data_IF_638645309246
#
_entry.id   IF_638645309246
#
_cell.length_a   1.000
_cell.length_b   1.000
_cell.length_c   1.000
_cell.angle_alpha   90.00
_cell.angle_beta   90.00
_cell.angle_gamma   90.00
#
_symmetry.space_group_name_H-M   'P 1'
#
loop_
_entity.id
_entity.type
_entity.pdbx_description
1 polymer ?
#
# COMPACT_ATOMS: atom_id res chain seq x y z
N UNK A 1 -26.85 -5.05 -9.81
CA UNK A 1 -27.53 -5.16 -7.79
C UNK A 1 -26.91 -4.59 -7.06
N UNK A 2 -27.42 -4.60 -5.63
CA UNK A 2 -26.89 -3.28 -4.96
C UNK A 2 -25.67 -4.09 -4.28
N UNK A 3 -24.80 -3.29 -3.57
CA UNK A 3 -23.53 -4.04 -2.74
C UNK A 3 -23.85 -4.85 -2.12
N UNK A 4 -23.08 -6.07 -2.41
CA UNK A 4 -22.66 -7.27 -1.04
C UNK A 4 -21.46 -7.82 -1.22
N UNK A 5 -21.11 -8.31 0.11
CA UNK A 5 -19.96 -8.56 0.71
C UNK A 5 -19.72 -10.08 0.73
N UNK A 6 -19.17 -10.71 0.18
CA UNK A 6 -19.64 -12.57 0.40
C UNK A 6 -18.55 -12.99 0.73
N UNK A 7 -17.55 -12.82 1.39
CA UNK A 7 -16.67 -13.42 2.07
C UNK A 7 -14.95 -12.63 2.37
N UNK A 8 -14.19 -12.65 3.44
CA UNK A 8 -12.94 -11.80 3.48
C UNK A 8 -11.85 -12.85 3.81
N UNK A 9 -10.86 -12.28 3.38
CA UNK A 9 -9.71 -13.02 3.77
C UNK A 9 -9.32 -12.60 4.88
N UNK A 10 -8.95 -13.38 6.22
CA UNK A 10 -8.61 -12.15 7.41
C UNK A 10 -7.20 -12.92 7.67
N UNK A 11 -6.05 -12.32 8.00
CA UNK A 11 -4.90 -12.16 8.37
C UNK A 11 -4.65 -11.26 9.67
N UNK A 12 -3.57 -11.74 10.14
CA UNK A 12 -2.29 -11.17 11.40
C UNK A 12 -1.46 -10.45 10.03
N UNK A 13 -0.87 -8.91 9.71
CA UNK A 13 -0.59 -8.48 9.63
C UNK A 13 0.76 -7.92 10.48
N UNK A 14 2.09 -7.95 10.35
CA UNK A 14 2.97 -7.35 11.43
C UNK A 14 4.15 -6.38 10.59
N UNK A 15 4.02 -6.43 9.54
CA UNK A 15 5.07 -5.24 8.65
C UNK A 15 4.44 -4.34 8.26
N UNK A 16 2.82 -4.13 7.64
CA UNK A 16 2.23 -3.13 7.31
C UNK A 16 2.16 -1.55 8.27
N UNK A 17 2.57 -1.76 9.71
CA UNK A 17 2.25 -0.67 10.49
C UNK A 17 3.36 -0.90 11.62
N UNK A 18 3.16 0.55 12.40
CA UNK A 18 4.22 0.51 13.50
C UNK A 18 4.04 -0.95 14.77
N UNK A 19 2.74 -1.06 14.95
CA UNK A 19 2.05 -2.00 15.26
C UNK A 19 0.92 -3.31 14.42
N UNK A 20 1.55 -4.57 14.59
CA UNK A 20 0.65 -5.13 13.80
C UNK A 20 -1.07 -5.11 13.82
N UNK A 21 -1.77 -5.16 12.94
CA UNK A 21 -2.83 -5.58 12.67
C UNK A 21 -3.57 -6.40 11.94
N UNK A 22 -5.14 -6.73 12.03
CA UNK A 22 -5.61 -7.34 11.44
C UNK A 22 -6.08 -6.78 9.98
N UNK A 23 -5.75 -7.65 9.02
CA UNK A 23 -6.47 -6.94 7.93
C UNK A 23 -7.59 -8.27 7.49
N UNK A 24 -9.14 -7.61 6.78
CA UNK A 24 -9.55 -8.37 6.41
C UNK A 24 -9.88 -7.64 4.78
N UNK A 25 -9.49 -8.48 3.81
CA UNK A 25 -9.83 -8.22 2.29
C UNK A 25 -10.93 -8.47 1.86
N UNK A 26 -11.82 -8.61 1.08
CA UNK A 26 -13.28 -8.81 1.40
C UNK A 26 -13.62 -9.14 -0.41
N UNK A 27 -14.39 -10.11 -0.92
CA UNK A 27 -14.83 -10.21 -1.59
C UNK A 27 -16.04 -9.80 -2.03
N UNK A 28 -16.42 -8.78 -3.17
CA UNK A 28 -17.92 -7.72 -3.37
C UNK A 28 -18.15 -8.24 -4.23
N UNK A 29 -19.30 -7.52 -4.62
CA UNK A 29 -20.36 -7.61 -6.37
C UNK A 29 -21.01 -6.12 -6.39
N UNK A 30 -21.90 -5.94 -7.07
CA UNK A 30 -22.75 -5.37 -7.18
C UNK A 30 -22.23 -3.38 -7.50
N UNK A 31 -23.39 -2.49 -7.31
CA UNK A 31 -23.31 -0.93 -7.17
C UNK A 31 -23.90 -0.38 -6.05
N UNK A 32 -22.90 0.80 -6.16
CA UNK A 32 -23.71 1.97 -5.00
C UNK A 32 -24.06 3.03 -5.60
N UNK A 33 -25.57 3.13 -5.70
CA UNK A 33 -26.18 4.37 -6.36
C UNK A 33 -26.56 5.42 -5.52
N UNK A 34 -26.00 5.45 -3.86
CA UNK A 34 -26.39 6.29 -3.27
C UNK A 34 -25.55 5.87 -2.35
N UNK A 35 -24.84 7.09 -1.45
CA UNK A 35 -24.31 7.35 -0.04
C UNK A 35 -24.62 5.97 0.84
N UNK A 36 -25.98 6.00 1.15
CA UNK A 36 -26.47 4.52 2.36
C UNK A 36 -26.03 3.32 1.60
N UNK A 37 -26.06 2.94 0.45
CA UNK A 37 -25.56 1.99 0.30
C UNK A 37 -24.08 1.15 0.81
N UNK A 38 -23.59 2.24 0.31
CA UNK A 38 -22.37 1.93 0.73
C UNK A 38 -21.81 1.84 2.28
N UNK A 39 -22.71 2.35 2.93
CA UNK A 39 -22.84 2.65 4.12
C UNK A 39 -23.34 0.55 4.62
N UNK A 40 -24.55 0.40 4.05
CA UNK A 40 -24.82 -1.18 4.25
C UNK A 40 -24.13 -1.73 3.94
N UNK A 41 -22.84 -1.65 2.68
CA UNK A 41 -22.02 -2.61 2.55
C UNK A 41 -21.03 -3.06 3.55
N UNK A 42 -20.90 -1.65 4.17
CA UNK A 42 -19.55 -1.71 5.57
C UNK A 42 -20.62 -2.14 6.91
N UNK A 43 -21.42 -2.33 6.29
CA UNK A 43 -22.58 -2.96 7.79
C UNK A 43 -22.18 -4.34 7.60
N UNK A 44 -22.66 -4.83 6.47
CA UNK A 44 -22.23 -6.05 5.89
C UNK A 44 -21.40 -7.01 6.06
N UNK A 45 -20.34 -5.95 5.79
CA UNK A 45 -18.83 -6.19 6.24
C UNK A 45 -18.70 -6.68 7.64
N UNK A 46 -18.98 -5.37 8.40
CA UNK A 46 -18.47 -5.44 9.61
C UNK A 46 -19.23 -7.30 10.63
N UNK A 47 -20.41 -7.27 10.01
CA UNK A 47 -21.23 -8.20 10.58
C UNK A 47 -21.04 -9.74 10.21
N UNK A 48 -20.18 -9.54 8.91
CA UNK A 48 -19.48 -11.04 8.48
C UNK A 48 -18.55 -11.16 9.08
N UNK A 49 -17.00 -10.25 9.54
CA UNK A 49 -16.15 -10.10 10.41
C UNK A 49 -16.49 -10.43 11.91
N UNK A 50 -17.72 -10.25 12.51
CA UNK A 50 -18.09 -10.57 13.34
C UNK A 50 -18.17 -11.74 13.79
N UNK A 51 -19.27 -12.26 12.90
CA UNK A 51 -19.64 -13.76 12.90
C UNK A 51 -18.25 -14.77 13.03
N UNK A 52 -17.45 -14.17 11.94
CA UNK A 52 -16.56 -15.05 11.43
C UNK A 52 -15.35 -15.46 12.31
N UNK A 53 -15.27 -14.25 13.04
CA UNK A 53 -13.93 -14.08 14.07
C UNK A 53 -14.69 -14.09 15.94
N UNK A 54 -15.72 -14.60 15.99
CA UNK A 54 -16.35 -14.89 17.07
C UNK A 54 -16.65 -13.48 17.81
N UNK A 55 -16.74 -12.21 17.95
CA UNK A 55 -16.23 -11.09 18.65
C UNK A 55 -17.73 -10.71 18.92
N UNK A 56 -18.53 -11.19 19.43
CA UNK A 56 -19.91 -10.89 19.76
C UNK A 56 -20.44 -9.31 19.90
N UNK A 57 -20.23 -9.10 18.45
CA UNK A 57 -21.09 -7.59 18.20
C UNK A 57 -20.28 -6.61 18.82
N UNK A 58 -19.01 -6.84 18.14
CA UNK A 58 -17.55 -6.02 18.45
C UNK A 58 -17.87 -4.66 18.30
N UNK A 59 -17.84 -4.79 16.89
CA UNK A 59 -17.63 -4.00 15.38
C UNK A 59 -18.62 -3.20 15.03
N UNK A 60 -18.38 -1.98 15.33
CA UNK A 60 -19.18 -0.87 15.53
C UNK A 60 -18.58 0.41 14.95
N UNK A 61 -19.44 0.52 13.38
CA UNK A 61 -18.74 1.77 12.89
C UNK A 61 -18.96 2.97 13.86
N UNK A 62 -18.58 4.16 13.87
CA UNK A 62 -18.45 5.39 15.04
C UNK A 62 -19.01 6.60 14.00
N UNK A 63 -19.03 5.85 13.01
CA UNK A 63 -19.19 7.26 11.92
C UNK A 63 -18.73 7.07 10.15
N UNK A 64 -19.83 7.75 9.09
CA UNK A 64 -18.77 7.82 7.96
C UNK A 64 -18.46 8.92 7.06
N UNK A 65 -17.17 8.68 6.12
CA UNK A 65 -17.09 9.72 5.46
C UNK A 65 -16.69 9.36 4.22
N UNK A 66 -16.92 10.40 3.25
CA UNK A 66 -16.50 10.04 1.63
C UNK A 66 -15.85 10.68 1.14
N UNK A 67 -14.99 10.41 0.96
CA UNK A 67 -13.64 10.94 -0.15
C UNK A 67 -13.86 10.53 -1.43
N UNK A 68 -14.08 11.92 -2.53
CA UNK A 68 -13.86 11.35 -4.07
C UNK A 68 -12.29 11.85 -4.45
N UNK A 69 -11.90 11.11 -5.17
CA UNK A 69 -10.37 10.82 -5.69
C UNK A 69 -10.43 10.99 -6.97
N UNK A 70 -9.17 11.46 -7.50
CA UNK A 70 -8.84 11.14 -8.90
C UNK A 70 -9.87 12.06 -9.75
N UNK A 71 -9.91 13.28 -9.08
CA UNK A 71 -11.03 14.25 -9.71
C UNK A 71 -12.50 13.69 -10.10
N UNK A 72 -13.08 12.71 -8.56
CA UNK A 72 -14.23 11.88 -8.98
C UNK A 72 -14.61 10.67 -9.29
N UNK A 73 -13.31 10.37 -9.81
CA UNK A 73 -13.39 9.57 -10.96
C UNK A 73 -13.72 7.77 -10.08
N UNK A 74 -13.07 7.80 -7.99
CA UNK A 74 -12.83 7.35 -7.75
C UNK A 74 -13.74 7.84 -5.97
N UNK A 75 -14.66 6.92 -4.90
CA UNK A 75 -14.87 7.46 -4.17
C UNK A 75 -14.76 5.80 -2.85
N UNK A 76 -14.21 7.10 -2.23
CA UNK A 76 -13.58 5.86 -0.64
C UNK A 76 -14.48 6.16 0.29
N UNK A 77 -15.29 5.29 0.45
CA UNK A 77 -16.09 5.43 1.70
C UNK A 77 -15.44 4.65 3.08
N UNK A 78 -15.18 5.40 3.97
CA UNK A 78 -14.50 4.90 5.33
C UNK A 78 -15.58 5.20 6.57
N UNK A 79 -15.05 4.11 7.55
CA UNK A 79 -16.15 4.06 8.79
C UNK A 79 -15.35 3.68 9.86
N UNK A 80 -14.85 4.78 10.93
CA UNK A 80 -13.71 4.29 12.16
C UNK A 80 -14.79 3.74 12.97
N UNK A 81 -13.86 2.48 13.23
CA UNK A 81 -14.19 1.40 13.96
C UNK A 81 -14.33 1.88 15.53
N UNK A 82 -15.51 1.22 16.67
CA UNK A 82 -14.86 1.54 18.20
C UNK A 82 -14.08 0.56 18.70
N UNK A 83 -13.00 1.11 19.52
CA UNK A 83 -12.15 0.74 19.64
C UNK A 83 -10.50 0.79 19.13
N UNK A 84 -10.77 1.45 17.79
CA UNK A 84 -9.71 1.96 16.84
C UNK A 84 -10.12 0.80 15.59
N UNK A 85 -8.99 1.39 14.50
CA UNK A 85 -9.59 0.62 13.05
C UNK A 85 -10.28 1.24 12.17
N UNK A 86 -10.39 0.78 11.11
CA UNK A 86 -11.31 1.13 10.07
C UNK A 86 -11.89 0.39 9.09
N UNK A 87 -13.26 0.45 8.91
CA UNK A 87 -13.95 -0.36 7.43
C UNK A 87 -13.69 0.54 6.14
N UNK A 88 -13.59 -0.08 5.12
CA UNK A 88 -13.38 1.00 3.72
C UNK A 88 -14.38 -0.11 2.74
N UNK A 89 -15.18 0.77 1.91
CA UNK A 89 -15.52 0.62 0.78
C UNK A 89 -15.18 1.70 -0.62
N UNK A 90 -14.69 1.34 -1.44
CA UNK A 90 -14.34 1.92 -2.82
C UNK A 90 -15.50 1.42 -3.72
N UNK A 91 -15.56 2.84 -4.45
CA UNK A 91 -16.07 2.61 -5.74
C UNK A 91 -15.60 3.39 -6.88
N UNK A 92 -16.10 3.35 -8.51
CA UNK A 92 -15.85 4.04 -8.96
C UNK A 92 -17.05 3.92 -9.96
N UNK A 93 -17.62 4.96 -10.17
CA UNK A 93 -19.28 5.43 -11.49
C UNK A 93 -19.94 4.15 -10.67
N UNK A 94 -20.25 4.50 -9.28
CA UNK A 94 -20.86 3.56 -8.92
C UNK A 94 -20.97 1.97 -9.01
N UNK A 95 -19.74 1.73 -9.31
CA UNK A 95 -19.38 0.37 -9.17
C UNK A 95 -18.54 -0.23 -8.20
N UNK A 96 -18.89 -0.93 -6.94
CA UNK A 96 -17.85 -1.28 -5.69
C UNK A 96 -16.42 -2.21 -6.76
N UNK A 97 -15.22 -1.54 -6.27
CA UNK A 97 -14.23 -2.52 -6.57
C UNK A 97 -13.99 -3.04 -5.69
N UNK A 98 -13.93 -2.96 -4.08
CA UNK A 98 -13.35 -3.64 -2.59
C UNK A 98 -13.71 -3.08 -1.58
N UNK A 99 -14.09 -4.03 -0.61
CA UNK A 99 -14.33 -3.78 0.60
C UNK A 99 -13.26 -4.21 1.51
N UNK A 100 -12.88 -3.59 2.63
CA UNK A 100 -11.23 -3.61 3.49
C UNK A 100 -11.59 -3.30 4.90
N UNK A 101 -11.22 -4.15 5.89
CA UNK A 101 -11.53 -3.14 7.08
C UNK A 101 -10.03 -3.79 8.06
N UNK A 102 -9.16 -2.78 8.52
CA UNK A 102 -8.22 -2.94 9.70
C UNK A 102 -8.49 -2.77 10.94
N UNK A 103 -7.93 -3.84 11.42
CA UNK A 103 -8.70 -3.78 12.92
C UNK A 103 -7.43 -3.90 13.92
N UNK A 104 -7.43 -3.03 14.75
CA UNK A 104 -5.85 -3.18 15.48
C UNK A 104 -5.42 -4.22 16.43
N UNK A 105 -4.55 -4.69 16.66
CA UNK A 105 -4.14 -6.23 16.86
C UNK A 105 -4.89 -5.97 18.64
N UNK A 106 -5.42 -5.26 19.06
CA UNK A 106 -5.90 -5.30 20.55
C UNK A 106 -7.53 -6.14 20.44
N UNK A 107 -8.04 -6.17 19.40
CA UNK A 107 -9.26 -6.98 19.31
C UNK A 107 -8.99 -8.13 19.30
N UNK A 108 -7.77 -8.83 19.51
CA UNK A 108 -7.66 -10.21 19.37
C UNK A 108 -7.76 -11.22 20.18
N UNK A 109 -7.76 -10.64 21.72
CA UNK A 109 -7.97 -10.76 23.05
C UNK A 109 -9.71 -11.14 22.60
N UNK A 110 -10.50 -10.54 21.92
CA UNK A 110 -12.02 -10.44 21.82
C UNK A 110 -12.18 -12.05 20.52
N UNK A 111 -11.25 -12.04 20.32
CA UNK A 111 -11.41 -13.53 19.09
C UNK A 111 -11.39 -14.62 19.36
N UNK A 112 -12.15 -15.52 19.32
CA UNK A 112 -12.30 -17.20 19.14
C UNK A 112 -11.19 -17.65 19.59
N UNK A 113 -10.65 -18.26 20.60
CA UNK A 113 -9.58 -18.66 21.35
C UNK A 113 -8.58 -19.30 19.80
N UNK A 114 -9.22 -20.43 19.15
CA UNK A 114 -9.00 -21.18 17.97
C UNK A 114 -8.69 -20.62 16.88
N UNK A 115 -9.48 -19.13 16.64
CA UNK A 115 -9.13 -18.79 15.67
C UNK A 115 -7.96 -17.76 15.95
N UNK A 116 -7.94 -17.32 16.89
CA UNK A 116 -6.85 -16.46 17.52
C UNK A 116 -5.47 -16.83 17.03
N UNK A 117 -5.13 -18.13 17.67
CA UNK A 117 -4.70 -18.91 17.60
C UNK A 117 -3.47 -19.10 16.29
N UNK A 118 -4.62 -19.81 15.70
CA UNK A 118 -4.25 -19.77 14.01
C UNK A 118 -3.95 -18.58 13.37
N UNK A 119 -4.35 -17.54 13.54
CA UNK A 119 -4.08 -16.11 13.12
C UNK A 119 -2.62 -15.95 13.78
N UNK A 120 -2.39 -15.91 15.17
CA UNK A 120 -1.01 -15.87 15.56
C UNK A 120 0.04 -16.74 15.14
N UNK A 121 0.06 -17.83 14.23
CA UNK A 121 0.50 -18.86 13.77
C UNK A 121 1.06 -18.39 12.15
N UNK A 122 0.06 -17.43 11.54
CA UNK A 122 0.44 -16.43 10.25
C UNK A 122 -0.42 -17.64 9.34
N UNK A 123 -2.11 -17.77 9.83
CA UNK A 123 -2.79 -18.49 8.92
C UNK A 123 -3.26 -17.37 8.30
N UNK A 124 -3.92 -17.50 7.12
CA UNK A 124 -4.76 -16.44 6.47
C UNK A 124 -5.87 -17.24 6.56
N UNK A 125 -7.38 -17.23 7.34
CA UNK A 125 -8.89 -17.21 7.43
C UNK A 125 -9.76 -17.03 6.19
N UNK A 126 -10.45 -18.19 5.87
CA UNK A 126 -11.31 -17.60 5.16
C UNK A 126 -12.47 -17.97 5.56
N UNK A 127 -13.16 -16.53 5.65
CA UNK A 127 -14.99 -16.42 5.95
C UNK A 127 -15.50 -16.05 4.73
N UNK A 128 -16.48 -16.79 4.70
CA UNK A 128 -17.06 -17.01 2.98
C UNK A 128 -16.86 -17.06 1.66
N UNK A 129 -17.23 -17.00 0.63
CA UNK A 129 -16.40 -16.99 -0.48
C UNK A 129 -15.58 -15.46 -0.26
N UNK A 130 -14.23 -15.86 -0.15
CA UNK A 130 -13.26 -14.72 -0.56
C UNK A 130 -12.05 -15.41 -1.90
N UNK A 131 -12.35 -14.47 -2.73
CA UNK A 131 -11.19 -14.52 -3.60
C UNK A 131 -9.49 -14.12 -3.53
N UNK A 132 -8.77 -14.57 -3.96
CA UNK A 132 -7.41 -14.76 -4.18
C UNK A 132 -7.21 -13.30 -4.79
N UNK A 133 -5.96 -12.62 -4.30
CA UNK A 133 -5.30 -11.45 -5.09
C UNK A 133 -5.32 -11.85 -6.09
N UNK A 134 -6.31 -11.11 -7.15
CA UNK A 134 -5.57 -11.28 -8.81
C UNK A 134 -4.08 -11.50 -9.05
N UNK A 135 -3.78 -12.30 -9.46
CA UNK A 135 -2.53 -12.08 -10.57
C UNK A 135 -2.63 -11.00 -11.62
N UNK A 136 -2.70 -9.94 -11.24
CA UNK A 136 -2.85 -9.15 -12.00
C UNK A 136 -1.16 -8.87 -12.38
N UNK A 137 0.14 -9.34 -13.29
CA UNK A 137 1.28 -9.19 -12.96
C UNK A 137 1.67 -9.09 -14.66
N UNK A 138 0.24 -9.71 -15.41
CA UNK A 138 0.66 -10.44 -16.88
C UNK A 138 0.05 -8.88 -17.59
N UNK A 139 -0.43 -7.90 -17.27
CA UNK A 139 -0.21 -6.93 -18.45
C UNK A 139 1.30 -6.02 -18.43
N UNK A 140 1.67 -5.81 -19.60
CA UNK A 140 2.97 -5.40 -20.43
C UNK A 140 3.11 -4.08 -19.66
N UNK A 141 4.57 -3.58 -18.87
CA UNK A 141 4.77 -2.56 -18.10
C UNK A 141 4.93 -1.56 -19.80
N UNK A 142 3.52 -0.40 -19.32
CA UNK A 142 3.70 0.47 -20.58
C UNK A 142 4.21 1.12 -20.13
N UNK A 143 5.18 1.95 -21.55
CA UNK A 143 6.07 2.92 -21.33
C UNK A 143 5.21 4.22 -21.32
N UNK A 144 5.79 5.05 -20.19
CA UNK A 144 5.30 6.45 -19.83
C UNK A 144 5.41 7.17 -20.87
N UNK A 145 3.99 7.69 -21.53
CA UNK A 145 3.88 8.69 -22.30
C UNK A 145 3.64 9.95 -22.26
N UNK A 146 4.63 11.02 -22.80
CA UNK A 146 4.85 12.30 -22.54
C UNK A 146 3.68 13.16 -22.28
N UNK A 147 2.46 12.32 -22.39
CA UNK A 147 1.37 13.37 -21.32
C UNK A 147 1.14 13.29 -20.00
N UNK A 148 0.23 14.11 -19.51
CA UNK A 148 0.04 13.82 -18.28
C UNK A 148 -0.93 12.31 -18.09
N UNK A 149 -0.43 11.49 -16.91
CA UNK A 149 -1.21 10.61 -16.38
C UNK A 149 -2.39 10.40 -16.33
N UNK A 150 -3.70 9.74 -16.36
CA UNK A 150 -4.95 9.87 -16.68
C UNK A 150 -5.31 9.63 -14.88
N UNK A 151 -6.07 11.02 -14.71
CA UNK A 151 -6.79 11.44 -13.67
C UNK A 151 -5.70 12.13 -12.64
N UNK A 152 -4.55 12.70 -13.35
CA UNK A 152 -3.21 13.65 -12.83
C UNK A 152 -3.60 15.09 -13.18
N UNK A 153 -3.12 15.98 -12.08
CA UNK A 153 -2.80 17.35 -12.71
C UNK A 153 -1.58 17.49 -12.25
N UNK A 154 -0.51 17.96 -12.66
CA UNK A 154 0.97 18.73 -12.91
C UNK A 154 0.60 20.07 -12.18
N UNK A 155 0.99 19.99 -10.93
CA UNK A 155 1.32 21.20 -9.60
C UNK A 155 2.70 21.37 -9.54
N UNK A 156 3.21 22.36 -8.76
CA UNK A 156 5.03 22.94 -9.16
C UNK A 156 4.94 22.44 -8.03
N UNK A 157 4.81 22.33 -6.71
CA UNK A 157 5.22 21.78 -5.57
C UNK A 157 4.99 20.71 -5.04
N UNK A 158 5.75 19.85 -4.58
CA UNK A 158 5.39 18.52 -3.50
C UNK A 158 4.50 18.85 -2.37
N UNK A 159 3.12 18.41 -2.48
CA UNK A 159 2.26 18.00 -1.09
C UNK A 159 3.17 17.14 -0.30
N UNK A 160 3.30 17.94 0.89
CA UNK A 160 4.07 16.87 2.03
C UNK A 160 3.09 15.93 2.68
N UNK A 161 2.85 14.88 2.48
CA UNK A 161 2.38 13.58 3.62
C UNK A 161 2.95 12.56 3.58
N UNK A 162 2.01 12.29 5.03
CA UNK A 162 3.01 11.01 5.97
C UNK A 162 1.70 10.23 6.68
N UNK A 163 1.74 9.15 6.22
CA UNK A 163 -0.08 8.52 7.01
C UNK A 163 -0.08 8.96 8.90
N UNK A 164 1.41 8.05 8.97
CA UNK A 164 1.86 8.28 10.38
C UNK A 164 2.59 9.48 11.30
N UNK A 165 2.39 10.31 10.33
CA UNK A 165 3.13 11.81 10.75
C UNK A 165 4.67 11.22 10.07
N UNK A 166 5.52 12.20 10.31
CA UNK A 166 7.22 12.20 9.84
C UNK A 166 7.55 11.60 11.62
N UNK A 167 8.54 10.81 11.17
CA UNK A 167 9.38 10.29 12.47
C UNK A 167 10.10 11.56 13.65
N UNK A 168 10.07 11.31 14.76
CA UNK A 168 10.42 12.22 15.81
C UNK A 168 12.14 12.78 15.22
N UNK A 169 12.90 11.54 15.29
CA UNK A 169 14.17 11.84 14.79
C UNK A 169 14.29 10.48 13.85
N UNK A 170 15.06 10.33 12.53
CA UNK A 170 16.10 9.69 11.80
C UNK A 170 17.56 10.06 11.99
N UNK A 171 18.80 9.04 12.58
CA UNK A 171 19.96 9.54 12.53
C UNK A 171 19.96 9.94 10.52
N UNK A 172 20.86 10.84 10.27
CA UNK A 172 21.54 11.10 9.16
C UNK A 172 22.84 10.09 8.87
N UNK A 173 23.36 9.26 9.75
CA UNK A 173 24.20 8.15 9.06
C UNK A 173 23.27 6.94 9.12
N UNK A 174 21.90 7.26 9.34
CA UNK A 174 20.94 5.51 9.37
C UNK A 174 21.30 4.42 8.63
N UNK A 175 21.47 3.60 8.57
CA UNK A 175 22.00 2.51 7.54
C UNK A 175 20.41 1.85 6.87
N UNK A 176 20.50 1.36 5.57
CA UNK A 176 19.47 0.59 5.45
C UNK A 176 19.73 -1.03 5.53
N UNK A 177 18.72 -1.63 6.33
CA UNK A 177 18.60 -3.35 6.46
C UNK A 177 18.08 -3.92 5.13
N UNK A 178 18.56 -5.05 4.54
CA UNK A 178 18.35 -5.40 3.95
C UNK A 178 18.10 -7.29 4.16
N UNK A 179 16.67 -7.76 4.33
CA UNK A 179 16.14 -8.68 4.69
C UNK A 179 16.10 -9.72 3.59
N UNK A 180 16.55 -10.55 3.37
CA UNK A 180 16.23 -11.88 2.16
C UNK A 180 16.05 -13.21 3.15
N UNK A 181 15.41 -14.27 2.24
CA UNK A 181 15.33 -15.77 3.05
C UNK A 181 16.78 -15.93 3.47
N UNK A 182 17.83 -16.11 3.23
CA UNK A 182 19.48 -16.25 3.27
C UNK A 182 20.35 -15.34 4.21
N UNK A 183 19.74 -14.30 4.70
CA UNK A 183 19.96 -13.47 5.48
C UNK A 183 20.03 -11.78 5.82
N UNK A 184 20.30 -11.26 6.51
CA UNK A 184 20.41 -9.66 6.56
C UNK A 184 22.08 -8.83 5.63
N UNK A 185 21.56 -7.92 5.14
CA UNK A 185 22.77 -7.31 4.34
C UNK A 185 22.59 -5.78 5.19
N UNK A 186 23.91 -4.48 5.46
CA UNK A 186 23.76 -3.62 5.74
C UNK A 186 23.87 -2.69 4.76
N UNK A 187 23.02 -1.91 3.96
CA UNK A 187 23.41 -0.89 3.37
C UNK A 187 23.97 0.57 4.35
N UNK A 188 25.07 0.69 3.78
CA UNK A 188 25.29 2.19 4.67
C UNK A 188 25.53 3.60 3.84
N UNK A 189 25.56 4.59 4.23
CA UNK A 189 25.57 5.53 2.97
C UNK A 189 26.69 6.11 2.29
N UNK A 190 27.87 5.37 2.14
CA UNK A 190 28.45 5.40 0.93
C UNK A 190 28.28 4.84 0.20
N UNK A 191 27.98 3.58 0.18
CA UNK A 191 27.52 2.89 -1.00
C UNK A 191 26.57 3.42 -2.10
N UNK A 192 25.07 4.20 -0.94
CA UNK A 192 24.72 5.46 -1.82
C UNK A 192 24.73 6.70 -2.58
N UNK A 193 25.98 7.38 -1.95
CA UNK A 193 27.21 8.29 -2.48
C UNK A 193 28.02 7.34 -3.53
N UNK A 194 28.40 6.71 -3.40
CA UNK A 194 29.22 5.91 -4.72
C UNK A 194 28.69 5.48 -6.04
N UNK A 195 27.01 5.63 -5.70
CA UNK A 195 26.08 5.27 -6.84
C UNK A 195 25.09 6.10 -7.11
N UNK A 196 24.91 7.23 -6.41
CA UNK A 196 23.64 8.13 -6.70
C UNK A 196 24.38 9.19 -7.56
N UNK A 197 23.49 9.90 -8.45
CA UNK A 197 23.62 10.48 -9.87
C UNK A 197 22.32 11.27 -9.67
N UNK A 198 22.51 12.48 -10.38
CA UNK A 198 21.69 13.57 -10.60
C UNK A 198 20.58 13.38 -11.90
N UNK A 199 19.28 12.57 -11.24
CA UNK A 199 18.37 11.69 -12.45
C UNK A 199 17.46 13.15 -12.54
N UNK A 200 16.34 12.98 -13.62
CA UNK A 200 15.22 13.89 -13.86
C UNK A 200 13.80 12.76 -13.41
N UNK A 201 13.29 13.06 -12.32
CA UNK A 201 12.20 11.75 -12.17
C UNK A 201 11.20 12.41 -11.76
N UNK A 202 10.00 12.15 -11.76
CA UNK A 202 8.26 12.50 -12.01
C UNK A 202 8.21 12.03 -10.80
N UNK A 203 6.91 12.21 -10.05
CA UNK A 203 6.29 11.82 -8.94
C UNK A 203 4.80 12.27 -9.09
N UNK A 204 3.94 11.02 -8.49
CA UNK A 204 2.54 10.54 -9.66
C UNK A 204 1.67 10.49 -7.49
N UNK A 205 1.12 11.43 -7.18
CA UNK A 205 -0.09 11.07 -6.30
C UNK A 205 -1.13 10.43 -6.18
N UNK A 206 -1.64 9.37 -5.85
CA UNK A 206 -2.71 8.61 -5.66
C UNK A 206 -4.20 9.82 -5.89
N UNK A 207 -4.14 10.93 -5.10
CA UNK A 207 -5.24 11.61 -5.08
C UNK A 207 -5.58 12.49 -6.58
N UNK A 208 -4.65 12.49 -6.91
CA UNK A 208 -4.56 13.12 -8.53
C UNK A 208 -3.97 14.31 -9.03
N UNK A 209 -2.64 14.35 -8.23
CA UNK A 209 -1.84 15.57 -8.68
C UNK A 209 -0.58 14.91 -9.24
N UNK A 210 0.58 15.47 -10.11
CA UNK A 210 1.65 14.77 -10.34
C UNK A 210 2.78 16.13 -10.11
N UNK A 211 4.27 15.89 -9.90
CA UNK A 211 5.08 16.74 -9.97
C UNK A 211 6.43 16.10 -10.55
N UNK A 212 6.45 16.82 -11.57
CA UNK A 212 7.14 16.85 -12.94
C UNK A 212 8.93 17.44 -12.83
N UNK A 213 9.44 16.85 -13.88
CA UNK A 213 11.10 17.02 -13.79
C UNK A 213 11.95 17.72 -13.14
N UNK A 214 11.42 16.89 -11.25
CA UNK A 214 12.31 17.12 -10.70
C UNK A 214 13.65 16.40 -10.30
N UNK A 215 14.73 17.08 -10.26
CA UNK A 215 15.92 16.33 -10.12
C UNK A 215 16.34 15.96 -8.77
N UNK A 216 16.33 14.62 -8.64
CA UNK A 216 16.83 13.73 -7.37
C UNK A 216 18.31 13.34 -7.73
N UNK A 217 19.08 13.23 -6.64
CA UNK A 217 20.49 12.74 -6.60
C UNK A 217 19.74 10.89 -5.62
N UNK A 218 19.95 9.98 -6.66
CA UNK A 218 19.74 9.01 -5.85
C UNK A 218 20.23 7.57 -6.68
N UNK A 219 20.60 6.87 -6.32
CA UNK A 219 21.35 5.01 -6.96
C UNK A 219 20.62 4.16 -7.36
N UNK A 220 20.78 4.06 -8.28
CA UNK A 220 19.61 2.49 -8.87
C UNK A 220 19.39 1.57 -7.99
N UNK A 221 18.36 0.97 -7.56
CA UNK A 221 18.26 0.29 -6.07
C UNK A 221 18.62 -1.03 -6.50
N UNK A 222 18.67 -1.80 -8.09
CA UNK A 222 19.53 -2.60 -8.36
C UNK A 222 21.10 -2.62 -7.89
N UNK A 223 21.84 -1.30 -8.25
CA UNK A 223 23.32 -1.44 -8.49
C UNK A 223 23.37 -1.31 -6.55
N UNK A 224 22.97 -0.56 -5.33
CA UNK A 224 22.61 -0.62 -4.23
C UNK A 224 23.05 -1.97 -3.70
N UNK A 225 21.70 -2.64 -4.13
CA UNK A 225 21.73 -4.34 -3.48
C UNK A 225 22.68 -4.80 -4.01
N UNK A 226 23.46 -4.53 -5.67
CA UNK A 226 24.45 -5.68 -5.75
C UNK A 226 26.01 -5.41 -5.16
N UNK A 227 25.70 -3.89 -4.75
CA UNK A 227 27.44 -3.62 -4.18
C UNK A 227 27.25 -4.01 -2.99
N UNK A 228 25.99 -4.06 -1.73
CA UNK A 228 25.90 -3.99 -1.03
C UNK A 228 25.71 -5.76 -0.39
N UNK A 229 26.09 -6.60 -1.41
CA UNK A 229 26.20 -8.28 -1.79
C UNK A 229 24.92 -8.60 -1.29
N UNK A 230 23.91 -8.00 -1.28
CA UNK A 230 22.52 -8.29 -1.11
C UNK A 230 22.42 -10.00 -2.40
N UNK A 231 21.19 -10.75 -1.49
CA UNK A 231 21.26 -12.01 -2.24
C UNK A 231 19.53 -11.46 -2.94
N UNK A 232 19.82 -11.36 -4.06
CA UNK A 232 18.50 -11.07 -3.88
C UNK A 232 17.92 -12.26 -5.34
N UNK A 233 16.46 -12.31 -4.54
CA UNK A 233 15.92 -13.41 -5.41
C UNK A 233 15.51 -13.48 -6.79
N UNK A 234 15.49 -14.29 -7.94
CA UNK A 234 14.97 -13.73 -9.11
C UNK A 234 13.47 -13.51 -9.20
N UNK A 235 12.61 -13.59 -8.28
CA UNK A 235 11.30 -13.35 -8.19
C UNK A 235 10.68 -12.87 -6.92
N UNK A 236 9.47 -12.09 -6.89
CA UNK A 236 8.77 -12.21 -5.67
C UNK A 236 8.73 -10.81 -5.41
N UNK A 237 8.81 -10.12 -3.98
CA UNK A 237 8.22 -8.88 -3.58
C UNK A 237 9.15 -8.14 -3.07
N UNK A 238 9.16 -6.78 -3.22
CA UNK A 238 10.03 -6.25 -2.05
C UNK A 238 8.95 -5.28 -1.59
N UNK A 239 9.32 -5.40 -0.10
CA UNK A 239 8.61 -4.32 0.99
C UNK A 239 9.74 -3.40 1.73
N UNK A 240 8.93 -2.54 1.51
CA UNK A 240 10.06 -0.84 2.01
C UNK A 240 9.52 -0.69 3.37
N UNK A 241 10.43 -0.68 4.41
CA UNK A 241 9.90 -0.14 5.64
C UNK A 241 10.60 1.09 6.25
N UNK A 242 9.86 2.07 6.39
CA UNK A 242 10.37 3.60 7.52
C UNK A 242 10.46 3.12 8.73
N UNK A 243 11.08 4.61 9.21
CA UNK A 243 11.56 4.43 10.86
C UNK A 243 10.53 4.81 11.13
N UNK A 244 9.31 5.08 11.09
CA UNK A 244 7.93 5.59 11.21
C UNK A 244 7.31 4.20 11.43
N UNK A 245 7.39 3.12 10.56
CA UNK A 245 6.66 1.58 10.76
C UNK A 245 5.92 1.80 9.87
N UNK A 246 5.49 2.66 8.66
CA UNK A 246 5.11 2.70 7.35
C UNK A 246 5.68 1.65 6.12
N UNK A 247 4.96 0.64 6.04
CA UNK A 247 5.55 0.14 4.80
C UNK A 247 4.73 -0.25 3.90
N UNK A 248 5.36 -0.24 2.77
CA UNK A 248 4.44 -0.29 1.73
C UNK A 248 4.99 -1.82 1.01
N UNK A 249 4.91 -2.53 -0.40
CA UNK A 249 4.97 -3.39 -1.01
C UNK A 249 4.92 -3.08 -2.57
N UNK A 250 5.62 -3.86 -3.51
CA UNK A 250 6.09 -3.54 -4.73
C UNK A 250 6.83 -5.14 -5.47
N UNK A 251 6.05 -5.62 -6.72
CA UNK A 251 6.94 -6.35 -7.07
C UNK A 251 8.35 -6.02 -6.84
N UNK A 252 9.46 -7.19 -7.48
CA UNK A 252 10.62 -7.07 -7.18
C UNK A 252 11.32 -6.74 -8.47
N UNK A 253 10.91 -7.20 -9.57
CA UNK A 253 11.66 -6.83 -11.12
C UNK A 253 10.77 -5.57 -10.86
N UNK A 254 9.38 -4.79 -10.84
CA UNK A 254 9.43 -3.03 -10.91
C UNK A 254 10.64 -2.68 -10.15
N UNK A 255 10.94 -2.87 -9.17
CA UNK A 255 11.57 -2.65 -8.32
C UNK A 255 12.88 -1.93 -8.70
N UNK A 256 13.57 -3.20 -8.82
CA UNK A 256 14.74 -3.47 -9.40
C UNK A 256 15.02 -3.21 -10.96
N UNK A 257 14.35 -2.97 -11.77
CA UNK A 257 14.16 -2.21 -13.23
C UNK A 257 14.17 -0.78 -13.19
N UNK A 258 13.61 -0.35 -12.36
CA UNK A 258 12.82 1.19 -12.00
C UNK A 258 12.89 2.22 -10.39
N UNK A 259 13.53 1.32 -9.63
CA UNK A 259 13.21 1.73 -8.32
C UNK A 259 14.93 2.64 -7.58
N UNK A 260 14.70 3.65 -7.33
CA UNK A 260 16.24 4.71 -6.80
C UNK A 260 16.17 4.40 -5.16
N UNK A 261 17.10 4.47 -4.40
CA UNK A 261 17.33 5.07 -3.61
C UNK A 261 17.76 6.33 -3.30
N UNK A 262 16.67 7.35 -3.11
CA UNK A 262 17.08 9.48 -2.93
C UNK A 262 17.78 9.82 -2.24
N UNK A 263 18.84 10.62 -1.49
CA UNK A 263 19.48 11.01 -0.72
C UNK A 263 19.67 12.88 -1.12
N UNK A 264 18.92 13.21 -2.09
CA UNK A 264 19.01 14.78 -2.61
C UNK A 264 17.52 14.75 -3.60
N UNK A 265 17.35 16.11 -3.57
CA UNK A 265 16.29 16.62 -4.28
C UNK A 265 16.96 18.22 -4.70
N UNK A 266 16.75 18.58 -5.77
CA UNK A 266 17.11 20.05 -6.16
C UNK A 266 17.81 20.39 -6.01
N UNK A 267 19.13 19.69 -6.03
CA UNK A 267 20.47 20.01 -5.45
C UNK A 267 20.94 20.92 -4.03
N UNK A 268 19.85 19.64 -3.10
CA UNK A 268 20.45 20.03 -1.74
C UNK A 268 20.00 18.29 -1.54
N UNK A 269 20.45 18.05 -0.20
CA UNK A 269 20.36 17.07 0.65
C UNK A 269 18.57 16.64 0.97
N UNK A 270 18.12 15.76 0.94
CA UNK A 270 16.66 15.69 1.50
C UNK A 270 16.43 16.22 2.76
N UNK A 271 15.83 17.24 3.42
CA UNK A 271 14.61 17.25 4.02
C UNK A 271 13.82 16.31 4.65
N UNK A 272 13.85 16.74 6.00
CA UNK A 272 12.85 15.25 6.75
C UNK A 272 11.53 14.93 6.49
N UNK A 273 11.27 16.47 6.00
CA UNK A 273 9.88 16.36 5.08
C UNK A 273 9.72 15.42 4.10
N UNK A 274 10.89 15.19 3.38
CA UNK A 274 11.26 15.25 2.33
C UNK A 274 11.42 13.14 2.23
N UNK A 275 11.94 12.58 3.22
CA UNK A 275 12.17 11.38 3.87
C UNK A 275 13.81 11.53 4.17
N UNK A 276 14.94 12.52 4.57
CA UNK A 276 15.82 12.35 5.10
C UNK A 276 16.09 11.06 5.95
N UNK A 277 17.09 10.43 5.60
CA UNK A 277 18.50 10.44 5.13
C UNK A 277 17.96 9.97 3.47
N UNK A 278 17.15 8.57 3.89
CA UNK A 278 17.19 7.99 2.40
C UNK A 278 15.43 7.70 2.40
N UNK A 279 15.16 7.87 1.11
CA UNK A 279 14.02 7.45 0.66
C UNK A 279 13.94 6.08 -0.51
N UNK A 280 12.65 5.80 -0.61
CA UNK A 280 12.71 4.68 -2.21
C UNK A 280 11.49 5.77 -2.84
N UNK A 281 12.40 5.73 -4.47
CA UNK A 281 11.57 6.60 -5.03
C UNK A 281 11.19 5.32 -6.59
N UNK A 282 10.28 5.71 -6.94
CA UNK A 282 9.41 4.84 -7.63
C UNK A 282 8.52 5.10 -9.20
N UNK A 283 9.26 6.03 -10.27
CA UNK A 283 8.64 7.38 -10.97
C UNK A 283 7.79 6.66 -11.55
N UNK A 284 7.21 5.35 -11.98
CA UNK A 284 6.22 4.92 -12.75
C UNK A 284 4.94 4.39 -11.94
N UNK A 285 5.37 4.00 -10.45
CA UNK A 285 4.35 3.85 -9.14
C UNK A 285 3.77 5.27 -8.89
N UNK A 286 2.24 5.12 -7.91
CA UNK A 286 1.94 6.11 -7.32
C UNK A 286 3.07 6.72 -5.81
N UNK A 287 2.25 7.47 -5.58
CA UNK A 287 3.52 8.14 -4.36
C UNK A 287 3.33 7.19 -3.25
N UNK A 288 2.53 6.54 -3.10
CA UNK A 288 2.17 5.97 -1.32
C UNK A 288 3.51 4.68 -1.68
N UNK A 289 3.97 3.92 -3.12
CA UNK A 289 5.01 3.14 -3.26
C UNK A 289 6.52 3.66 -2.54
N UNK A 290 6.48 5.56 -2.53
CA UNK A 290 7.41 6.07 -2.34
C UNK A 290 8.13 6.66 -1.12
N UNK A 291 8.41 5.15 -0.15
CA UNK A 291 8.59 4.84 1.47
C UNK A 291 9.92 6.32 1.60
N UNK A 292 9.26 6.87 2.80
CA UNK A 292 10.07 7.98 3.12
C UNK A 292 11.06 7.35 4.54
N UNK A 293 11.92 7.76 4.66
CA UNK A 293 12.58 7.53 5.76
C UNK A 293 12.96 5.98 6.15
N UNK A 294 13.37 5.80 4.92
CA UNK A 294 13.73 4.44 4.77
C UNK A 294 14.61 3.93 5.67
N UNK A 295 14.41 2.88 6.40
CA UNK A 295 15.19 1.95 7.24
C UNK A 295 15.30 0.63 6.92
N UNK A 296 14.20 -0.05 6.29
CA UNK A 296 14.29 -1.65 5.80
C UNK A 296 13.50 -1.98 4.35
N UNK A 297 14.53 -2.82 3.89
CA UNK A 297 14.07 -3.73 2.81
C UNK A 297 13.74 -4.86 3.39
N UNK A 298 12.62 -5.33 2.47
CA UNK A 298 12.65 -6.93 2.76
C UNK A 298 12.49 -7.61 1.48
N UNK A 299 13.33 -8.43 1.18
CA UNK A 299 13.26 -8.94 0.08
C UNK A 299 12.40 -10.55 -0.24
N UNK A 300 10.95 -10.93 -0.61
CA UNK A 300 10.20 -11.73 -0.07
C UNK A 300 9.33 -12.57 -1.13
N UNK A 301 9.51 -13.78 -0.73
CA UNK A 301 9.21 -14.57 -1.90
C UNK A 301 7.21 -14.58 -1.88
N UNK A 302 6.60 -14.23 -0.84
CA UNK A 302 5.16 -14.37 -1.00
C UNK A 302 4.73 -12.61 -1.13
N UNK A 303 3.70 -12.21 -1.27
CA UNK A 303 2.68 -11.24 -0.67
C UNK A 303 2.19 -10.62 0.36
N UNK A 304 2.13 -9.63 0.78
CA UNK A 304 1.89 -8.89 2.23
C UNK A 304 1.58 -7.83 1.97
N UNK A 305 0.22 -7.21 2.51
CA UNK A 305 -0.54 -5.76 2.55
C UNK A 305 1.09 -5.17 3.01
N UNK A 306 1.46 -3.85 2.60
CA UNK A 306 1.63 -3.05 3.20
C UNK A 306 0.65 -1.75 4.10
N UNK A 307 0.47 -0.65 4.31
CA UNK A 307 0.06 0.19 4.94
C UNK A 307 -1.01 0.29 4.18
N UNK A 308 -1.21 1.40 3.08
CA UNK A 308 -2.15 1.44 2.35
C UNK A 308 -2.72 0.06 1.69
N UNK A 309 -2.06 -0.65 0.78
CA UNK A 309 -2.56 -1.74 0.73
C UNK A 309 -3.82 -2.49 1.29
N UNK A 310 -3.65 -2.55 2.55
CA UNK A 310 -4.39 -3.18 3.95
C UNK A 310 -5.55 -1.98 3.75
N UNK A 311 -5.92 -1.07 3.18
CA UNK A 311 -6.55 -0.23 3.18
C UNK A 311 -7.52 -0.08 1.88
N UNK A 312 -7.30 -1.28 1.15
CA UNK A 312 -7.50 -1.41 -0.38
C UNK A 312 -6.80 -1.01 -1.67
N UNK A 313 -5.75 -0.34 -1.12
CA UNK A 313 -4.79 0.32 -2.63
C UNK A 313 -4.04 -0.72 -3.48
N UNK A 314 -4.26 -1.07 -4.15
CA UNK A 314 -3.49 -1.90 -5.26
C UNK A 314 -2.03 -2.26 -5.08
N UNK A 315 -1.80 -3.59 -5.20
CA UNK A 315 -0.75 -4.14 -4.78
C UNK A 315 0.49 -3.93 -5.96
N UNK A 316 0.77 -4.16 -6.95
CA UNK A 316 1.60 -2.70 -7.62
C UNK A 316 1.54 -1.49 -7.98
N UNK A 317 0.19 -0.91 -8.07
CA UNK A 317 0.31 1.02 -8.25
C UNK A 317 0.77 1.94 -9.64
N UNK A 318 0.91 0.69 -10.74
CA UNK A 318 1.14 1.12 -11.58
C UNK A 318 0.34 2.68 -12.40
N UNK A 319 0.88 3.96 -12.30
CA UNK A 319 0.28 4.87 -12.91
C UNK A 319 -0.66 5.18 -13.99
N UNK A 320 0.31 4.55 -14.81
CA UNK A 320 0.07 4.17 -16.58
C UNK A 320 -1.38 3.59 -16.95
N UNK A 321 -1.72 2.93 -15.38
CA UNK A 321 -2.94 1.71 -15.97
C UNK A 321 -4.14 1.89 -14.63
N UNK A 322 -4.05 3.29 -13.94
CA UNK A 322 -4.50 3.87 -13.06
C UNK A 322 -5.09 3.03 -11.76
N UNK A 323 -3.86 1.68 -11.72
CA UNK A 323 -3.82 0.97 -10.47
C UNK A 323 -4.20 1.60 -9.22
N UNK A 324 -4.87 2.35 -8.61
CA UNK A 324 -5.31 2.81 -7.03
C UNK A 324 -5.71 1.98 -6.28
N UNK A 325 -6.61 0.96 -6.77
CA UNK A 325 -7.37 0.16 -5.98
C UNK A 325 -7.89 -1.07 -6.10
N UNK A 326 -7.20 -1.85 -5.50
CA UNK A 326 -7.46 -3.38 -5.52
C UNK A 326 -9.01 -4.03 -6.48
N UNK A 327 -9.18 -5.00 -6.64
CA UNK A 327 -10.50 -5.42 -7.35
C UNK A 327 -10.73 -6.87 -6.80
N UNK A 328 -11.76 -6.52 -5.99
CA UNK A 328 -12.27 -7.49 -5.26
C UNK A 328 -13.59 -7.92 -5.84
N UNK A 329 -14.17 -7.24 -7.24
CA UNK A 329 -16.03 -7.51 -7.32
C UNK A 329 -15.61 -8.92 -8.00
N UNK A 330 -16.34 -9.58 -7.86
CA UNK A 330 -16.67 -11.09 -8.90
C UNK A 330 -17.07 -10.47 -10.25
N UNK A 331 -17.72 -9.34 -10.40
CA UNK A 331 -18.62 -8.64 -11.60
C UNK A 331 -17.32 -7.85 -12.51
N UNK A 332 -16.15 -7.95 -11.57
CA UNK A 332 -15.09 -6.94 -12.41
C UNK A 332 -14.40 -8.25 -12.95
N UNK A 333 -13.61 -8.47 -14.57
CA UNK A 333 -12.63 -9.50 -14.63
C UNK A 333 -11.42 -8.21 -14.95
N UNK A 334 -12.07 -6.92 -15.89
CA UNK A 334 -10.84 -5.60 -16.35
C UNK A 334 -11.68 -4.43 -16.07
N UNK A 335 -10.76 -3.59 -15.33
CA UNK A 335 -11.54 -1.69 -15.19
C UNK A 335 -11.36 -0.93 -16.29
N UNK A 336 -10.49 -1.49 -16.84
CA UNK A 336 -10.03 -0.70 -18.38
C UNK A 336 -11.69 -0.80 -19.06
N UNK A 337 -12.27 -1.58 -18.93
CA UNK A 337 -13.45 -1.90 -20.21
C UNK A 337 -14.44 -0.80 -19.91
N UNK A 338 -14.49 -0.60 -18.48
CA UNK A 338 -16.05 0.32 -17.79
C UNK A 338 -16.08 1.76 -17.42
#
# INVERSE_FOLDING_TARGET
MPAEVHGCRVYLNRLAAPEPIVVADCTVTGKVGARGEAHAAIEGLLRLLDHGLGLKEALEATGYSVEPLARRRFTVHSAPLRGGGEARVVEARGVVLTATAVLPVSLMARVDDGVRERLEKGAVLRIGEAVEPPVYLSRPVLEPGDGEPAGQKAIPRFVTYAAEGPPEAVPSNATIRVYTPRGITVIDQGILGETAEWLVLDMHCVTGWSVRGKRWLAAPLREVLRLAGAEVPSGGWLLARSAGGYASIVPLQEALEYGYIAIGLEGKQLDRDRGAPARLVLPRLYGWKHTKWLTEIHLLEGYTDGYWEAKGYHERGLVALEERFKIRNLELIDVTEH
#
